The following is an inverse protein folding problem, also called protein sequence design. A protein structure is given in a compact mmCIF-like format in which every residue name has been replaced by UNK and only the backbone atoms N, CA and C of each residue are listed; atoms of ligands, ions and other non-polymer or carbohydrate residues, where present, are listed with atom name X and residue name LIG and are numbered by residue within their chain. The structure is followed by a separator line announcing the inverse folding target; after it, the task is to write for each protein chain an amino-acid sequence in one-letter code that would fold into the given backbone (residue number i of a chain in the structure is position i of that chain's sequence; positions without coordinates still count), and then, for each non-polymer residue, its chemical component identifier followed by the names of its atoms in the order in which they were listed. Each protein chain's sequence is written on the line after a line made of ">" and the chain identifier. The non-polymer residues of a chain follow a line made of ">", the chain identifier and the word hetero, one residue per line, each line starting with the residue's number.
data_IF_652773068837
#
_entry.id   IF_652773068837
#
_cell.length_a   1.000
_cell.length_b   1.000
_cell.length_c   1.000
_cell.angle_alpha   90.00
_cell.angle_beta   90.00
_cell.angle_gamma   90.00
#
_symmetry.space_group_name_H-M   'P 1'
#
loop_
_entity.id
_entity.type
_entity.pdbx_description
1 polymer ?
#
# COMPACT_ATOMS: atom_id res chain seq x y z
N UNK A 1 15.83 -29.05 -9.85
CA UNK A 1 15.71 -27.69 -10.07
C UNK A 1 14.65 -27.44 -8.89
N UNK A 2 13.50 -28.21 -8.17
CA UNK A 2 13.09 -27.66 -7.02
C UNK A 2 13.57 -27.73 -5.94
N UNK A 3 14.91 -28.56 -5.60
CA UNK A 3 15.58 -28.48 -4.51
C UNK A 3 16.23 -27.11 -4.27
N UNK A 4 16.63 -26.53 -5.52
CA UNK A 4 17.25 -25.16 -5.30
C UNK A 4 16.78 -23.99 -4.97
N UNK A 5 14.92 -23.89 -5.57
CA UNK A 5 14.25 -22.96 -4.92
C UNK A 5 13.55 -23.39 -3.52
N UNK A 6 13.68 -24.61 -3.00
CA UNK A 6 13.65 -25.21 -1.53
C UNK A 6 14.74 -24.31 -0.52
N UNK A 7 15.95 -24.06 -1.12
CA UNK A 7 17.32 -24.15 -0.07
C UNK A 7 17.01 -22.32 -0.64
N UNK A 8 16.49 -21.71 -1.36
CA UNK A 8 16.29 -20.05 -1.85
C UNK A 8 15.02 -19.94 -0.89
N UNK A 9 13.88 -20.15 -0.72
CA UNK A 9 12.85 -19.89 0.25
C UNK A 9 13.56 -20.37 1.52
N UNK A 10 14.25 -20.71 1.93
CA UNK A 10 14.51 -21.09 3.30
C UNK A 10 15.26 -19.69 3.85
N UNK A 11 16.36 -19.72 2.77
CA UNK A 11 16.82 -18.36 3.01
C UNK A 11 16.49 -16.69 2.95
N UNK A 12 15.33 -16.99 2.07
CA UNK A 12 14.58 -15.65 1.85
C UNK A 12 13.89 -15.62 3.20
N UNK A 13 12.74 -16.66 3.48
CA UNK A 13 12.39 -16.65 4.65
C UNK A 13 13.20 -16.61 6.51
N UNK A 14 14.49 -16.78 6.39
CA UNK A 14 15.22 -16.68 7.77
C UNK A 14 15.37 -15.03 7.37
N UNK A 15 15.67 -14.26 6.43
CA UNK A 15 16.00 -13.24 6.13
C UNK A 15 15.17 -12.17 6.23
N UNK A 16 13.98 -12.65 5.84
CA UNK A 16 12.55 -11.87 6.05
C UNK A 16 12.13 -11.52 7.89
N UNK A 17 12.24 -12.94 8.39
CA UNK A 17 12.07 -13.16 9.71
C UNK A 17 12.90 -12.23 10.37
N UNK A 18 14.64 -12.13 10.08
CA UNK A 18 15.52 -11.23 11.28
C UNK A 18 15.40 -9.65 10.81
N UNK A 19 14.70 -9.25 9.40
CA UNK A 19 14.51 -8.08 9.32
C UNK A 19 12.98 -7.40 9.54
N UNK A 20 11.95 -8.43 9.88
CA UNK A 20 11.17 -7.86 10.51
C UNK A 20 10.79 -7.56 11.97
N UNK A 21 11.51 -8.36 12.37
CA UNK A 21 11.70 -8.39 14.33
C UNK A 21 11.94 -7.02 14.21
N UNK A 22 13.45 -6.29 13.35
CA UNK A 22 13.62 -4.84 13.81
C UNK A 22 12.64 -3.49 13.46
N UNK A 23 11.56 -4.32 12.06
CA UNK A 23 10.19 -3.24 12.08
C UNK A 23 9.22 -3.90 12.62
N UNK A 24 8.65 -2.96 13.82
CA UNK A 24 7.39 -3.59 14.16
C UNK A 24 5.93 -3.30 12.91
N UNK A 25 6.22 -2.23 12.00
CA UNK A 25 5.07 -2.67 10.80
C UNK A 25 5.47 -3.06 9.58
N UNK A 26 6.47 -4.69 9.72
CA UNK A 26 6.72 -4.74 8.08
C UNK A 26 5.90 -5.91 8.09
N UNK A 27 4.43 -6.60 8.67
CA UNK A 27 2.87 -6.93 8.55
C UNK A 27 2.36 -6.00 7.73
N UNK A 28 2.35 -4.45 7.58
CA UNK A 28 1.28 -3.89 7.39
C UNK A 28 1.24 -3.28 6.27
N UNK A 29 0.25 -4.12 5.32
CA UNK A 29 -0.29 -3.68 4.19
C UNK A 29 -0.15 -2.15 3.74
N UNK A 30 -0.31 -1.41 4.46
CA UNK A 30 -0.09 0.10 4.25
C UNK A 30 1.16 0.36 4.24
N UNK A 31 1.82 -0.61 4.66
CA UNK A 31 3.40 0.23 4.86
C UNK A 31 4.06 0.82 3.48
N UNK A 32 4.98 2.35 3.71
CA UNK A 32 5.07 2.60 2.71
C UNK A 32 4.07 3.26 1.97
N UNK A 33 2.43 3.47 2.32
CA UNK A 33 2.15 4.62 1.95
C UNK A 33 1.29 5.68 2.95
N UNK A 34 2.21 5.71 4.18
CA UNK A 34 1.93 6.64 5.44
C UNK A 34 2.77 7.84 4.56
N UNK A 35 2.27 8.75 4.82
CA UNK A 35 2.12 10.35 4.63
C UNK A 35 2.52 10.77 6.26
N UNK A 36 3.49 11.74 6.40
CA UNK A 36 3.54 12.37 7.13
C UNK A 36 2.64 13.79 6.80
N UNK A 37 1.86 14.67 7.99
CA UNK A 37 1.18 15.63 7.84
C UNK A 37 1.67 16.64 7.21
N UNK A 38 2.94 17.06 6.84
CA UNK A 38 3.39 18.26 5.75
C UNK A 38 2.93 17.63 4.60
N UNK A 39 3.02 16.14 4.11
CA UNK A 39 3.11 15.72 2.64
C UNK A 39 1.61 15.65 2.47
N UNK A 40 1.05 15.24 2.97
CA UNK A 40 -0.57 15.63 3.27
C UNK A 40 -1.11 17.10 2.81
N UNK A 41 -0.67 18.05 3.41
CA UNK A 41 -0.91 19.19 3.28
C UNK A 41 -0.58 19.85 1.97
N UNK A 42 0.64 19.64 1.94
CA UNK A 42 1.62 19.47 0.51
C UNK A 42 0.37 19.19 -1.07
N UNK A 43 0.20 17.81 -0.43
CA UNK A 43 -0.71 17.69 -1.66
C UNK A 43 -2.18 18.00 -2.18
N UNK A 44 -2.57 18.12 -0.92
CA UNK A 44 -4.25 19.00 -0.91
C UNK A 44 -4.21 20.55 -1.29
N UNK A 45 -2.82 21.00 -1.48
CA UNK A 45 -2.56 22.22 -2.14
C UNK A 45 -1.78 22.48 -3.53
N UNK A 46 -1.36 21.47 -3.92
CA UNK A 46 -1.03 21.37 -5.14
C UNK A 46 -1.82 20.10 -5.78
N UNK A 47 -3.10 19.25 -5.20
CA UNK A 47 -3.92 18.90 -6.35
C UNK A 47 -4.15 19.51 -7.15
N UNK A 48 -4.83 19.09 -8.67
CA UNK A 48 -5.30 19.75 -9.48
C UNK A 48 -6.68 19.23 -9.16
N UNK A 49 -7.18 20.91 -8.74
CA UNK A 49 -9.01 20.82 -9.06
C UNK A 49 -9.51 20.69 -10.12
N UNK A 50 -9.77 19.31 -10.87
CA UNK A 50 -10.56 19.45 -12.20
C UNK A 50 -10.51 19.60 -12.76
N UNK A 51 -9.40 18.73 -13.40
CA UNK A 51 -9.62 18.32 -15.00
C UNK A 51 -11.09 17.07 -15.12
N UNK A 52 -12.17 17.07 -15.53
CA UNK A 52 -13.62 16.56 -15.01
C UNK A 52 -13.20 15.24 -14.41
N UNK A 53 -13.62 14.02 -13.62
CA UNK A 53 -14.03 12.70 -13.92
C UNK A 53 -14.96 12.10 -15.23
N UNK A 54 -14.52 11.37 -16.20
CA UNK A 54 -15.91 11.69 -16.51
C UNK A 54 -16.57 10.21 -15.68
N UNK A 55 -18.20 10.35 -15.74
CA UNK A 55 -18.88 8.87 -15.31
C UNK A 55 -19.22 9.06 -13.37
N UNK A 56 -19.38 10.12 -13.07
CA UNK A 56 -19.94 9.61 -11.54
C UNK A 56 -21.64 8.95 -12.03
N UNK A 57 -20.96 7.58 -12.07
CA UNK A 57 -22.73 7.04 -12.20
C UNK A 57 -23.38 6.97 -10.91
N UNK A 58 -24.59 7.94 -11.37
CA UNK A 58 -25.61 8.31 -10.28
C UNK A 58 -26.04 6.32 -9.69
N UNK A 59 -26.05 6.68 -8.36
CA UNK A 59 -26.48 5.33 -7.49
C UNK A 59 -27.93 5.05 -7.67
N UNK A 60 -28.64 3.95 -7.81
CA UNK A 60 -29.94 4.01 -8.26
C UNK A 60 -30.32 4.65 -6.62
N UNK A 61 -31.42 5.09 -7.10
CA UNK A 61 -32.73 5.86 -5.77
C UNK A 61 -33.31 4.37 -4.77
N UNK A 62 -33.28 4.37 -3.80
CA UNK A 62 -33.79 3.62 -2.76
C UNK A 62 -35.48 3.95 -2.84
N UNK A 63 -36.16 3.29 -3.54
CA UNK A 63 -37.50 3.68 -3.43
C UNK A 63 -38.26 2.57 -2.43
N UNK A 64 -38.93 3.34 -1.58
CA UNK A 64 -39.34 2.41 0.08
C UNK A 64 -40.94 1.87 -0.05
#
# INVERSE_FOLDING_TARGET
>A
MLARLGVLRDRVTALVEHRTADDPTADDPLRGLYLPDEAVHHLLRTWPSGAGAPGAAEPPAHVG
#
